data_IF_408052380622
#
_entry.id   IF_408052380622
#
_cell.length_a   1.000
_cell.length_b   1.000
_cell.length_c   1.000
_cell.angle_alpha   90.00
_cell.angle_beta   90.00
_cell.angle_gamma   90.00
#
_symmetry.space_group_name_H-M   'P 1'
#
loop_
_entity.id
_entity.type
_entity.pdbx_description
1 polymer ?
#
# COMPACT_ATOMS: atom_id res chain seq x y z
N UNK A 1 26.90 11.43 -44.56
CA UNK A 1 27.61 12.23 -43.34
C UNK A 1 27.67 13.63 -42.99
N UNK A 2 27.01 13.83 -41.90
CA UNK A 2 26.81 14.99 -41.59
C UNK A 2 27.21 15.27 -40.22
N UNK A 3 28.59 15.96 -40.29
CA UNK A 3 28.77 16.56 -39.01
C UNK A 3 27.79 17.20 -38.44
N UNK A 4 27.43 17.00 -37.23
CA UNK A 4 26.80 17.85 -36.11
C UNK A 4 28.08 18.98 -35.46
N UNK A 5 28.21 20.03 -36.09
CA UNK A 5 29.34 20.74 -34.91
C UNK A 5 27.99 22.03 -33.66
N UNK A 6 28.27 21.32 -32.51
CA UNK A 6 28.28 22.15 -31.26
C UNK A 6 29.09 23.00 -31.27
N UNK A 7 28.21 24.48 -30.55
CA UNK A 7 29.60 25.62 -30.69
C UNK A 7 29.81 25.51 -29.37
N UNK A 8 31.17 25.12 -29.63
CA UNK A 8 31.91 25.13 -27.94
C UNK A 8 31.65 26.79 -27.22
N UNK A 9 31.02 27.16 -26.20
CA UNK A 9 31.06 28.20 -25.28
C UNK A 9 32.70 28.88 -24.76
N UNK A 10 33.38 29.70 -25.51
CA UNK A 10 34.64 29.95 -24.88
C UNK A 10 34.10 30.55 -23.57
N UNK A 11 34.24 30.72 -22.41
CA UNK A 11 34.51 31.26 -21.07
C UNK A 11 35.27 32.20 -20.78
N UNK A 12 35.75 32.98 -21.03
CA UNK A 12 36.53 34.12 -20.47
C UNK A 12 36.62 34.41 -18.99
N UNK A 13 37.48 33.62 -18.66
CA UNK A 13 37.34 33.97 -17.62
C UNK A 13 37.82 35.26 -17.10
N UNK A 14 37.38 36.50 -16.28
CA UNK A 14 37.24 37.45 -15.61
C UNK A 14 38.17 37.26 -14.30
N UNK A 15 39.41 37.37 -14.23
CA UNK A 15 40.25 37.49 -12.68
C UNK A 15 39.09 37.78 -11.73
N UNK A 16 39.09 36.72 -10.97
CA UNK A 16 38.43 37.34 -9.87
C UNK A 16 37.35 36.46 -9.85
N UNK A 17 36.44 35.48 -10.58
CA UNK A 17 35.60 34.84 -10.00
C UNK A 17 36.05 33.07 -9.16
N UNK A 18 35.85 33.48 -8.37
CA UNK A 18 35.75 31.70 -7.84
C UNK A 18 34.62 30.42 -8.44
N UNK A 19 35.27 29.80 -9.13
CA UNK A 19 34.56 28.65 -10.12
C UNK A 19 33.98 27.64 -9.54
N UNK A 20 32.81 27.75 -8.72
CA UNK A 20 32.13 26.66 -8.59
C UNK A 20 32.31 25.54 -9.41
N UNK A 21 32.69 24.75 -8.96
CA UNK A 21 32.60 22.93 -9.34
C UNK A 21 31.43 22.60 -8.98
N UNK A 22 30.58 22.64 -10.07
CA UNK A 22 29.44 21.89 -9.81
C UNK A 22 29.42 20.51 -10.32
N UNK A 23 29.88 19.54 -9.41
CA UNK A 23 29.41 18.34 -9.53
C UNK A 23 28.44 17.90 -9.80
N UNK A 24 28.58 16.99 -11.14
CA UNK A 24 26.99 16.94 -11.96
C UNK A 24 26.11 17.68 -12.30
N UNK A 25 25.64 18.21 -13.12
CA UNK A 25 24.13 18.97 -13.61
C UNK A 25 23.80 18.44 -14.46
N UNK A 26 23.02 17.46 -13.71
CA UNK A 26 21.88 16.68 -14.41
C UNK A 26 21.01 17.61 -15.35
N UNK A 27 21.24 17.70 -16.54
CA UNK A 27 20.30 18.59 -17.72
C UNK A 27 19.79 17.67 -18.55
N UNK A 28 18.27 17.61 -17.99
CA UNK A 28 17.51 16.65 -19.13
C UNK A 28 17.27 17.66 -19.92
N UNK A 29 17.16 17.12 -20.90
CA UNK A 29 17.08 17.92 -22.06
C UNK A 29 15.56 18.46 -22.53
N UNK A 30 14.14 18.21 -21.73
CA UNK A 30 13.48 18.43 -21.89
C UNK A 30 12.41 18.44 -20.64
N UNK A 31 12.96 18.94 -19.34
CA UNK A 31 12.42 18.78 -18.03
C UNK A 31 12.75 19.77 -16.74
N UNK A 32 11.90 19.96 -16.12
CA UNK A 32 12.08 20.64 -14.72
C UNK A 32 13.32 20.21 -14.08
N UNK A 33 14.48 20.87 -14.04
CA UNK A 33 15.63 20.75 -12.88
C UNK A 33 15.21 20.13 -11.24
N UNK A 34 15.72 19.12 -10.63
CA UNK A 34 15.85 18.89 -9.71
C UNK A 34 15.46 20.19 -8.28
N UNK A 35 16.41 21.18 -9.13
CA UNK A 35 16.60 22.52 -8.34
C UNK A 35 15.35 23.54 -8.93
N UNK A 36 14.51 23.05 -10.37
CA UNK A 36 13.43 24.21 -9.86
C UNK A 36 12.42 23.92 -9.51
N UNK A 37 12.04 22.21 -9.37
CA UNK A 37 11.34 21.67 -8.52
C UNK A 37 11.27 22.05 -7.26
N UNK A 38 12.33 21.67 -6.69
CA UNK A 38 12.86 22.13 -5.24
C UNK A 38 12.64 23.84 -5.02
N UNK A 39 12.59 24.83 -5.86
CA UNK A 39 12.45 26.32 -5.63
C UNK A 39 10.81 26.91 -5.62
N UNK A 40 10.31 25.79 -6.29
CA UNK A 40 8.60 25.97 -6.83
C UNK A 40 7.94 25.51 -5.65
N UNK A 41 8.43 24.32 -4.60
CA UNK A 41 8.17 23.96 -3.73
C UNK A 41 8.22 24.72 -2.81
N UNK A 42 9.53 25.23 -2.23
CA UNK A 42 9.71 25.48 -1.30
C UNK A 42 9.23 27.45 -0.84
N UNK A 43 9.20 27.69 -2.52
CA UNK A 43 8.78 29.31 -2.66
C UNK A 43 7.16 29.20 -2.10
N UNK A 44 6.73 27.89 -2.30
CA UNK A 44 4.89 27.74 -2.08
C UNK A 44 4.64 27.84 -0.39
N UNK A 45 6.03 27.02 -0.02
CA UNK A 45 5.68 27.32 1.63
C UNK A 45 6.43 28.18 2.43
N UNK A 46 7.23 29.15 1.75
CA UNK A 46 7.65 30.37 2.60
C UNK A 46 6.37 31.20 2.36
N UNK A 47 5.58 31.55 1.68
CA UNK A 47 4.56 32.41 1.20
C UNK A 47 3.34 32.32 1.92
N UNK A 48 3.37 31.09 2.49
CA UNK A 48 1.78 30.48 3.24
C UNK A 48 2.09 30.60 5.02
N UNK A 49 3.68 30.98 5.52
CA UNK A 49 4.22 30.36 7.02
C UNK A 49 4.03 31.60 7.78
N UNK A 50 3.30 32.53 7.30
CA UNK A 50 3.65 33.97 8.37
C UNK A 50 3.60 34.14 9.43
N UNK A 51 2.39 33.42 10.13
CA UNK A 51 1.79 33.35 11.44
C UNK A 51 2.57 32.54 12.93
N UNK A 52 3.91 31.99 12.38
CA UNK A 52 4.40 31.55 13.30
C UNK A 52 5.20 32.39 14.26
N UNK A 53 5.78 32.44 15.71
CA UNK A 53 7.09 32.66 16.01
C UNK A 53 8.46 32.50 14.99
N UNK A 54 9.39 33.38 15.25
CA UNK A 54 10.66 32.72 14.57
C UNK A 54 11.41 31.54 15.13
N UNK A 55 12.01 31.23 15.71
CA UNK A 55 12.06 29.67 16.26
C UNK A 55 11.13 28.97 15.31
N UNK A 56 9.80 28.81 15.99
CA UNK A 56 9.17 27.73 14.85
C UNK A 56 8.67 27.35 13.79
N UNK A 57 9.17 28.83 13.18
CA UNK A 57 9.38 29.07 11.25
C UNK A 57 10.31 28.44 11.26
N UNK A 58 11.99 28.58 11.71
CA UNK A 58 12.87 27.51 11.31
C UNK A 58 12.56 26.35 11.12
N UNK A 59 12.34 26.03 12.51
CA UNK A 59 11.78 24.59 12.87
C UNK A 59 10.95 23.75 11.19
N UNK A 60 9.83 24.62 10.94
CA UNK A 60 8.75 24.36 10.71
C UNK A 60 9.31 24.34 9.02
N UNK A 61 10.36 25.30 8.61
CA UNK A 61 10.97 25.34 7.36
C UNK A 61 11.76 24.12 6.74
N UNK A 62 12.56 23.95 8.11
CA UNK A 62 13.70 22.74 7.79
C UNK A 62 12.83 21.16 7.38
N UNK A 63 11.97 20.95 8.61
CA UNK A 63 11.31 19.74 8.04
C UNK A 63 10.18 19.77 6.81
N UNK A 64 9.34 21.22 5.97
CA UNK A 64 8.94 21.21 5.04
C UNK A 64 10.22 20.85 3.77
N UNK A 65 11.40 21.59 4.27
CA UNK A 65 12.18 21.14 3.32
C UNK A 65 12.82 19.48 3.15
N UNK A 66 12.68 18.53 4.16
CA UNK A 66 12.87 17.23 4.19
C UNK A 66 11.82 16.54 3.49
N UNK A 67 10.87 17.27 3.58
CA UNK A 67 9.47 16.68 3.04
C UNK A 67 9.85 17.19 0.87
N UNK A 68 10.28 18.08 0.70
CA UNK A 68 10.55 18.59 -0.57
C UNK A 68 11.79 17.76 -0.92
N UNK A 69 12.77 17.55 -0.16
CA UNK A 69 14.08 17.01 -0.81
C UNK A 69 13.70 15.22 -1.11
N UNK A 70 12.68 14.92 -0.10
CA UNK A 70 12.09 13.32 -0.38
C UNK A 70 11.49 13.30 -1.60
N UNK A 71 10.75 14.08 -1.72
CA UNK A 71 9.36 13.90 -3.03
C UNK A 71 10.60 14.28 -4.21
N UNK A 72 11.68 15.60 -4.09
CA UNK A 72 12.10 15.35 -5.77
C UNK A 72 13.32 13.99 -5.71
N UNK A 73 13.48 13.52 -4.24
CA UNK A 73 14.26 12.23 -4.28
C UNK A 73 13.94 10.98 -5.36
N UNK A 74 12.25 11.07 -4.63
CA UNK A 74 11.21 10.39 -5.43
C UNK A 74 10.74 10.61 -6.86
N UNK A 75 10.92 11.80 -7.10
CA UNK A 75 10.82 12.33 -8.34
C UNK A 75 11.82 11.88 -9.59
N UNK A 76 13.05 11.93 -9.00
CA UNK A 76 14.16 11.87 -9.62
C UNK A 76 14.27 10.13 -10.28
N UNK A 77 13.33 9.30 -9.49
CA UNK A 77 13.73 7.91 -9.92
C UNK A 77 12.65 7.49 -11.04
N UNK A 78 11.54 8.18 -10.98
CA UNK A 78 10.28 8.07 -11.87
C UNK A 78 10.85 7.91 -13.62
N UNK A 79 9.98 7.24 -14.12
CA UNK A 79 10.60 7.61 -15.84
C UNK A 79 10.43 8.81 -16.59
N UNK A 80 10.95 9.17 -17.65
CA UNK A 80 10.52 10.21 -18.27
C UNK A 80 8.95 10.93 -18.43
N UNK A 81 8.27 10.22 -18.79
CA UNK A 81 7.26 9.99 -19.17
C UNK A 81 6.39 10.62 -17.54
N UNK A 82 6.49 10.31 -16.88
CA UNK A 82 5.81 10.34 -15.02
C UNK A 82 6.49 11.43 -15.21
N UNK A 83 7.51 11.97 -15.18
CA UNK A 83 8.62 13.07 -14.55
C UNK A 83 7.98 14.34 -15.38
N UNK A 84 7.85 14.69 -16.54
CA UNK A 84 7.08 15.35 -17.39
C UNK A 84 5.52 15.53 -17.21
N UNK A 85 4.72 14.35 -16.91
CA UNK A 85 3.36 14.87 -16.21
C UNK A 85 3.39 15.87 -14.72
N UNK A 86 4.05 14.95 -13.55
CA UNK A 86 4.30 15.87 -12.43
C UNK A 86 4.77 17.66 -12.91
N UNK A 87 5.58 17.61 -13.64
CA UNK A 87 6.61 18.98 -14.03
C UNK A 87 5.32 20.24 -14.64
N UNK A 88 4.39 19.19 -15.30
CA UNK A 88 3.06 20.05 -15.75
C UNK A 88 2.53 20.28 -14.39
N UNK A 89 2.08 19.27 -13.61
CA UNK A 89 1.18 19.21 -12.87
C UNK A 89 1.81 20.70 -11.32
N UNK A 90 2.99 20.70 -11.67
CA UNK A 90 3.90 21.33 -10.16
C UNK A 90 2.98 22.94 -10.94
N UNK A 91 2.18 23.69 -12.19
CA UNK A 91 1.90 24.72 -12.51
C UNK A 91 1.14 24.97 -12.04
N UNK A 92 0.13 23.86 -11.48
CA UNK A 92 -1.19 23.65 -11.28
C UNK A 92 -1.67 24.36 -9.75
N UNK A 93 -2.31 25.06 -9.89
CA UNK A 93 -2.85 25.29 -8.48
C UNK A 93 -2.82 24.53 -7.49
N UNK A 94 -3.91 23.41 -8.25
CA UNK A 94 -4.19 22.49 -7.18
C UNK A 94 -2.77 21.36 -6.48
N UNK A 95 -2.15 21.15 -7.60
CA UNK A 95 -0.56 20.54 -6.71
C UNK A 95 -0.23 21.30 -6.09
N UNK A 96 0.14 22.69 -6.13
CA UNK A 96 0.90 23.49 -5.28
C UNK A 96 0.22 23.21 -3.80
N UNK A 97 -1.44 23.33 -4.10
CA UNK A 97 -1.93 23.63 -2.70
C UNK A 97 -1.55 21.96 -1.78
N UNK A 98 -1.49 21.04 -2.71
CA UNK A 98 -1.09 19.49 -2.24
C UNK A 98 0.05 19.79 -1.39
N UNK A 99 1.25 20.30 -2.32
CA UNK A 99 2.66 20.48 -2.00
C UNK A 99 2.76 20.92 -0.52
N UNK A 100 1.87 22.16 -0.15
CA UNK A 100 1.59 22.96 0.96
C UNK A 100 0.99 22.76 2.05
N UNK A 101 -0.15 22.02 1.51
CA UNK A 101 -0.56 20.83 2.77
C UNK A 101 0.08 19.45 2.65
N UNK A 102 0.79 18.75 2.39
CA UNK A 102 1.59 17.80 2.82
C UNK A 102 3.23 18.75 3.86
N UNK A 103 3.70 19.39 3.31
CA UNK A 103 4.38 20.39 3.77
C UNK A 103 4.53 21.19 5.21
N UNK A 104 3.01 21.33 5.42
CA UNK A 104 2.51 21.84 6.61
C UNK A 104 2.29 20.62 7.62
N UNK A 105 1.50 19.75 7.13
CA UNK A 105 1.29 18.18 7.84
C UNK A 105 2.48 17.91 8.80
N UNK A 106 3.48 17.55 7.65
CA UNK A 106 4.75 16.65 8.26
C UNK A 106 5.49 18.31 9.26
N UNK A 107 5.54 19.40 8.68
CA UNK A 107 5.94 20.71 9.85
C UNK A 107 5.61 20.34 11.16
N UNK A 108 4.06 19.83 11.43
CA UNK A 108 3.53 19.66 12.03
C UNK A 108 3.66 18.53 13.34
N UNK A 109 4.09 17.57 12.35
CA UNK A 109 4.05 16.41 12.95
C UNK A 109 5.45 15.10 13.13
N UNK A 110 6.41 15.87 12.35
CA UNK A 110 7.63 15.45 12.30
C UNK A 110 7.69 13.64 12.19
N UNK A 111 6.90 12.75 11.48
CA UNK A 111 6.78 11.81 11.89
C UNK A 111 7.31 11.16 10.51
N UNK A 112 8.27 10.16 10.66
CA UNK A 112 8.45 9.53 9.17
C UNK A 112 7.73 8.65 8.22
N UNK A 113 6.69 8.25 8.88
CA UNK A 113 5.62 7.62 8.41
C UNK A 113 4.57 8.30 7.37
N UNK A 114 4.36 10.00 8.32
CA UNK A 114 3.83 10.90 7.50
C UNK A 114 5.22 11.55 6.47
N UNK A 115 6.09 11.43 6.44
CA UNK A 115 6.92 11.81 5.61
C UNK A 115 6.88 10.86 3.93
N UNK A 116 6.89 9.74 4.59
CA UNK A 116 6.98 8.55 3.76
C UNK A 116 5.91 8.97 2.67
N UNK A 117 4.69 8.64 3.51
CA UNK A 117 3.14 8.84 2.60
C UNK A 117 2.68 9.71 2.42
N UNK A 118 2.90 10.82 2.51
CA UNK A 118 2.94 11.97 2.31
C UNK A 118 3.65 12.13 0.90
N UNK A 119 5.00 11.62 0.57
CA UNK A 119 5.53 12.08 -0.70
C UNK A 119 5.34 11.00 -1.77
N UNK A 120 4.53 9.63 -1.18
CA UNK A 120 4.07 8.76 -1.99
C UNK A 120 2.95 9.47 -2.75
N UNK A 121 1.84 10.05 -1.87
CA UNK A 121 0.83 10.76 -2.16
C UNK A 121 0.91 12.03 -3.49
N UNK A 122 2.06 12.73 -3.16
CA UNK A 122 2.51 13.42 -4.00
C UNK A 122 2.88 13.06 -5.34
N UNK A 123 3.86 11.92 -5.57
CA UNK A 123 3.96 11.43 -6.63
C UNK A 123 2.77 10.72 -7.58
N UNK A 124 1.82 10.05 -6.89
CA UNK A 124 0.68 9.54 -7.60
C UNK A 124 -0.53 11.24 -7.85
N UNK A 125 -0.47 11.62 -6.97
CA UNK A 125 -1.24 13.04 -7.46
C UNK A 125 -0.97 13.90 -8.59
N UNK A 126 0.59 13.99 -8.94
CA UNK A 126 1.54 14.33 -10.31
C UNK A 126 1.25 13.60 -11.16
N UNK A 127 0.64 12.03 -11.01
CA UNK A 127 0.84 11.59 -12.42
C UNK A 127 -0.83 11.71 -12.96
N UNK A 128 -1.62 12.20 -12.34
CA UNK A 128 -2.99 12.44 -12.87
C UNK A 128 -3.21 13.89 -13.10
N UNK A 129 -3.61 13.91 -14.73
CA UNK A 129 -3.26 15.36 -15.08
C UNK A 129 -5.29 16.09 -14.87
N UNK A 130 -6.20 15.15 -14.76
CA UNK A 130 -7.54 15.50 -15.36
C UNK A 130 -8.13 15.07 -13.61
N UNK A 131 -9.34 15.85 -13.13
CA UNK A 131 -10.05 15.72 -12.05
C UNK A 131 -10.67 14.69 -11.99
N UNK A 132 -10.30 12.93 -11.16
CA UNK A 132 -10.57 12.11 -11.57
C UNK A 132 -11.15 11.61 -10.13
N UNK A 133 -11.58 10.60 -9.39
CA UNK A 133 -11.99 10.22 -8.15
C UNK A 133 -10.89 9.95 -7.55
N UNK A 134 -9.71 9.17 -8.24
CA UNK A 134 -8.88 9.01 -7.58
C UNK A 134 -7.97 10.58 -6.81
N UNK A 135 -8.01 11.39 -7.89
CA UNK A 135 -7.26 12.67 -7.27
C UNK A 135 -7.70 13.57 -6.53
N UNK A 136 -9.45 12.95 -6.20
CA UNK A 136 -9.75 13.92 -5.11
C UNK A 136 -9.81 13.19 -3.95
N UNK A 137 -9.37 12.10 -4.00
CA UNK A 137 -9.19 11.33 -2.95
C UNK A 137 -8.11 10.60 -2.45
N UNK A 138 -7.03 11.22 -3.55
CA UNK A 138 -5.68 11.81 -2.69
C UNK A 138 -5.42 13.07 -2.23
N UNK A 139 -6.29 13.93 -2.58
CA UNK A 139 -6.57 15.64 -2.20
C UNK A 139 -7.19 15.33 -0.62
N UNK A 140 -8.12 14.73 -0.48
CA UNK A 140 -9.14 14.04 1.03
C UNK A 140 -7.99 13.57 1.83
N UNK A 141 -7.15 12.56 1.33
CA UNK A 141 -6.45 11.60 2.27
C UNK A 141 -5.28 12.71 2.59
N UNK A 142 -4.32 13.64 2.11
CA UNK A 142 -3.61 14.59 2.43
C UNK A 142 -4.47 15.64 3.38
N UNK A 143 -5.60 16.14 3.32
CA UNK A 143 -6.43 16.90 3.80
C UNK A 143 -6.10 15.98 5.45
N UNK A 144 -7.09 14.63 5.23
CA UNK A 144 -7.00 13.90 6.67
C UNK A 144 -5.98 13.82 7.57
N UNK A 145 -4.34 13.92 6.41
CA UNK A 145 -3.52 13.24 7.16
C UNK A 145 -2.80 14.20 8.76
N UNK A 146 -3.12 15.30 8.85
CA UNK A 146 -2.65 15.78 9.89
C UNK A 146 -2.88 15.17 11.14
N UNK A 147 -4.33 14.78 11.24
CA UNK A 147 -5.64 14.40 11.96
C UNK A 147 -5.16 13.27 12.61
N UNK A 148 -3.93 12.48 11.76
CA UNK A 148 -4.24 10.83 12.04
C UNK A 148 -3.05 10.91 12.58
N UNK A 149 -2.34 9.75 13.99
CA UNK A 149 -1.65 9.35 14.24
C UNK A 149 -1.16 7.88 14.02
N UNK A 150 0.19 7.17 14.61
CA UNK A 150 0.31 6.08 14.47
C UNK A 150 -0.34 5.30 14.58
N UNK A 151 -0.89 5.25 15.73
CA UNK A 151 -2.48 3.97 15.68
C UNK A 151 -3.43 3.73 14.79
N UNK A 152 -3.51 5.25 14.45
CA UNK A 152 -4.52 5.20 13.03
C UNK A 152 -4.48 4.86 11.60
N UNK A 153 -2.96 4.94 11.70
CA UNK A 153 -2.71 4.39 10.49
C UNK A 153 -2.51 2.92 10.24
N UNK A 154 -2.21 2.06 11.33
CA UNK A 154 -1.87 0.62 11.62
C UNK A 154 -3.21 0.40 11.73
N UNK A 155 -4.57 0.88 12.31
CA UNK A 155 -5.98 0.42 12.44
C UNK A 155 -6.28 0.04 10.80
N UNK A 156 -6.05 1.31 10.32
CA UNK A 156 -7.01 1.86 8.61
C UNK A 156 -5.66 0.59 7.93
N UNK A 157 -4.49 0.39 8.21
CA UNK A 157 -3.55 -0.91 7.58
C UNK A 157 -4.14 -2.26 7.84
N UNK A 158 -4.21 -2.36 8.88
CA UNK A 158 -5.13 -3.84 9.61
C UNK A 158 -6.03 -4.33 9.00
N UNK A 159 -7.27 -3.28 8.91
CA UNK A 159 -8.50 -3.50 8.31
C UNK A 159 -8.22 -3.64 6.75
N UNK A 160 -7.48 -2.87 5.89
CA UNK A 160 -7.47 -2.89 4.68
C UNK A 160 -6.47 -4.21 4.55
N UNK A 161 -5.31 -4.95 5.35
CA UNK A 161 -4.91 -6.20 5.38
C UNK A 161 -6.32 -7.06 5.28
N UNK A 162 -7.11 -7.40 6.32
CA UNK A 162 -7.72 -8.44 6.57
C UNK A 162 -8.85 -8.05 5.46
N UNK A 163 -9.72 -7.37 5.06
CA UNK A 163 -10.71 -7.00 4.12
C UNK A 163 -10.38 -7.31 2.80
N UNK A 164 -8.92 -6.63 2.25
CA UNK A 164 -8.95 -6.39 1.19
C UNK A 164 -7.81 -7.37 0.07
N UNK A 165 -6.95 -7.64 1.03
CA UNK A 165 -5.65 -8.16 0.58
C UNK A 165 -5.91 -9.36 0.56
N UNK A 166 -7.35 -9.60 1.20
CA UNK A 166 -7.83 -11.21 1.28
C UNK A 166 -8.43 -10.86 -0.28
N UNK A 167 -8.97 -10.22 -1.01
CA UNK A 167 -9.82 -10.43 -2.07
C UNK A 167 -9.25 -10.71 -3.41
N UNK A 168 -7.78 -9.94 -2.99
CA UNK A 168 -6.76 -9.94 -4.16
C UNK A 168 -6.04 -10.99 -4.97
N UNK A 169 -5.65 -11.85 -3.85
CA UNK A 169 -4.98 -13.19 -4.02
C UNK A 169 -3.41 -12.78 -4.13
N UNK A 170 -2.98 -11.53 -3.15
CA UNK A 170 -1.54 -11.12 -3.02
C UNK A 170 -0.48 -11.81 -2.33
N UNK A 171 -0.99 -12.98 -1.69
CA UNK A 171 -0.26 -14.00 -0.79
C UNK A 171 -0.23 -15.47 -1.36
N UNK A 172 0.64 -15.57 -1.37
CA UNK A 172 1.54 -17.02 -2.15
C UNK A 172 1.43 -17.87 -1.34
N UNK A 173 1.63 -17.44 0.13
CA UNK A 173 1.79 -18.44 1.24
C UNK A 173 0.86 -18.12 2.80
N UNK A 174 -0.15 -19.22 3.39
CA UNK A 174 -0.62 -18.51 4.59
C UNK A 174 -0.05 -18.21 5.42
N UNK A 175 1.02 -18.82 5.54
CA UNK A 175 1.98 -18.53 7.06
C UNK A 175 2.42 -17.39 6.69
N UNK A 176 2.64 -16.48 5.61
CA UNK A 176 2.91 -14.93 5.61
C UNK A 176 1.82 -14.19 5.75
N UNK A 177 0.91 -14.62 4.83
CA UNK A 177 -0.53 -13.77 6.14
C UNK A 177 -0.98 -13.66 7.05
N UNK A 178 -0.98 -14.69 7.83
CA UNK A 178 -1.34 -14.89 9.20
C UNK A 178 -0.24 -14.00 9.90
N UNK A 179 1.17 -14.36 9.62
CA UNK A 179 2.29 -13.59 10.37
C UNK A 179 2.36 -12.00 10.29
N UNK A 180 2.00 -11.77 8.85
CA UNK A 180 1.66 -10.23 8.65
C UNK A 180 0.49 -9.88 8.97
N UNK A 181 -0.86 -10.48 9.83
CA UNK A 181 -1.25 -10.24 10.34
C UNK A 181 -1.75 -10.14 12.04
N UNK A 182 -0.80 -10.80 12.11
CA UNK A 182 -0.65 -11.34 14.02
C UNK A 182 0.66 -9.95 14.24
N UNK A 183 1.33 -9.69 13.32
CA UNK A 183 2.38 -8.48 13.54
C UNK A 183 1.69 -7.21 13.53
N UNK A 184 0.76 -6.90 12.78
CA UNK A 184 -0.11 -5.48 12.47
C UNK A 184 -0.60 -5.33 13.85
N UNK A 185 -1.96 -6.31 14.56
CA UNK A 185 -2.73 -6.43 15.12
C UNK A 185 -1.81 -6.31 16.61
N UNK A 186 -1.06 -7.02 16.98
CA UNK A 186 0.22 -6.93 17.99
C UNK A 186 0.60 -5.02 18.45
N UNK A 187 0.18 -4.35 17.25
CA UNK A 187 0.33 -2.97 16.99
C UNK A 187 -0.32 -1.91 17.63
N UNK A 188 -1.73 -2.34 17.53
CA UNK A 188 -3.07 -1.82 17.72
C UNK A 188 -3.90 -2.29 18.75
N UNK A 189 -3.65 -3.44 19.56
CA UNK A 189 -3.31 -3.90 20.53
C UNK A 189 -3.47 -3.01 22.17
N UNK A 190 -4.16 -3.05 23.17
CA UNK A 190 -5.68 -3.55 22.99
C UNK A 190 -6.28 -2.28 22.27
N UNK A 191 -7.65 -3.16 21.83
CA UNK A 191 -8.93 -2.03 21.40
C UNK A 191 -10.50 -2.79 22.22
N UNK A 192 -11.09 -1.60 22.20
CA UNK A 192 -12.56 -1.83 22.40
C UNK A 192 -13.50 -1.59 21.45
N UNK A 193 -14.63 -1.97 21.77
CA UNK A 193 -15.55 -1.76 20.74
C UNK A 193 -16.24 -0.07 20.66
N UNK A 194 -16.18 0.35 21.68
CA UNK A 194 -16.17 1.74 22.16
C UNK A 194 -14.81 2.06 22.09
N UNK A 195 -13.37 2.14 21.15
CA UNK A 195 -12.22 2.59 21.46
C UNK A 195 -12.03 3.88 20.74
N UNK A 196 -11.76 4.81 21.80
CA UNK A 196 -11.73 6.57 21.08
C UNK A 196 -10.89 6.55 19.85
N UNK A 197 -10.44 5.63 19.06
CA UNK A 197 -9.24 5.51 17.81
C UNK A 197 -10.05 4.96 17.07
N UNK A 198 -11.32 4.18 17.34
CA UNK A 198 -12.34 3.83 15.66
C UNK A 198 -13.27 4.56 15.98
N UNK A 199 -13.51 5.13 17.09
CA UNK A 199 -14.96 6.43 16.68
C UNK A 199 -14.07 7.77 16.06
N UNK A 200 -12.93 8.05 16.34
CA UNK A 200 -12.30 8.71 16.12
C UNK A 200 -12.22 8.84 14.14
N UNK A 201 -11.62 7.92 13.86
CA UNK A 201 -11.48 6.90 12.14
C UNK A 201 -12.87 7.57 11.83
N UNK A 202 -13.91 6.65 12.49
CA UNK A 202 -15.34 7.24 11.90
C UNK A 202 -15.68 8.51 11.55
N UNK A 203 -15.56 9.37 12.55
CA UNK A 203 -15.82 11.02 12.49
C UNK A 203 -14.94 11.05 11.41
N UNK A 204 -13.58 11.34 11.21
CA UNK A 204 -12.56 11.47 10.24
C UNK A 204 -13.04 10.78 8.69
N UNK A 205 -14.25 9.90 8.89
CA UNK A 205 -14.67 9.49 7.58
C UNK A 205 -14.09 8.40 7.12
N UNK A 206 -12.68 7.74 7.55
CA UNK A 206 -11.92 6.94 7.29
C UNK A 206 -12.90 5.46 7.62
N UNK A 207 -13.62 5.51 8.39
CA UNK A 207 -14.52 4.10 8.68
C UNK A 207 -15.97 4.35 8.90
N UNK A 208 -16.64 3.69 8.28
CA UNK A 208 -18.18 3.45 8.91
C UNK A 208 -19.05 2.40 9.47
N UNK A 209 -19.96 2.45 10.09
CA UNK A 209 -20.51 1.48 10.73
C UNK A 209 -20.87 0.45 10.04
N UNK A 210 -20.69 -0.77 10.91
CA UNK A 210 -21.28 -2.10 9.54
C UNK A 210 -22.70 -2.38 10.54
N UNK A 211 -23.17 -2.56 9.52
CA UNK A 211 -24.51 -2.76 9.89
C UNK A 211 -24.90 -4.25 9.87
N UNK A 212 -24.07 -5.07 9.93
CA UNK A 212 -24.44 -6.34 9.43
C UNK A 212 -23.41 -6.80 11.01
N UNK A 213 -24.03 -7.68 11.58
CA UNK A 213 -22.74 -9.10 11.77
C UNK A 213 -22.41 -9.46 11.42
N UNK A 214 -21.18 -10.47 11.14
CA UNK A 214 -20.10 -11.03 10.30
C UNK A 214 -19.55 -12.20 11.23
N UNK A 215 -20.36 -13.11 11.61
CA UNK A 215 -19.89 -13.87 12.33
C UNK A 215 -19.18 -15.02 11.87
N UNK A 216 -18.03 -15.49 12.23
CA UNK A 216 -16.77 -15.84 11.23
C UNK A 216 -15.99 -15.41 10.35
N UNK A 217 -15.99 -14.37 10.46
CA UNK A 217 -15.48 -12.96 9.77
C UNK A 217 -14.18 -13.25 9.46
N UNK A 218 -13.49 -13.59 10.72
CA UNK A 218 -11.47 -13.97 10.92
C UNK A 218 -11.73 -15.36 10.59
N UNK A 219 -12.38 -16.23 10.70
CA UNK A 219 -12.18 -17.55 10.24
C UNK A 219 -12.24 -17.96 8.33
N UNK A 220 -13.08 -16.75 8.31
CA UNK A 220 -13.69 -17.37 6.39
C UNK A 220 -12.32 -16.37 5.87
N UNK A 221 -11.91 -14.89 6.61
CA UNK A 221 -10.44 -14.30 5.63
C UNK A 221 -9.48 -15.12 5.85
N UNK A 222 -8.96 -16.18 6.89
CA UNK A 222 -7.95 -16.89 6.86
C UNK A 222 -8.54 -18.01 6.20
N UNK A 223 -9.50 -19.08 6.24
CA UNK A 223 -9.76 -20.12 5.23
C UNK A 223 -9.63 -19.87 3.82
N UNK A 224 -10.23 -18.76 3.53
CA UNK A 224 -10.25 -17.92 1.80
C UNK A 224 -8.89 -18.22 1.33
N UNK A 225 -7.46 -17.90 1.50
CA UNK A 225 -6.56 -17.64 1.79
C UNK A 225 -5.77 -18.91 1.15
N UNK A 226 -6.18 -20.36 1.90
CA UNK A 226 -5.76 -21.50 1.27
C UNK A 226 -7.05 -22.62 0.96
N UNK A 227 -6.68 -23.40 -0.24
CA UNK A 227 -7.53 -24.62 -0.02
C UNK A 227 -6.99 -25.83 0.90
N UNK A 228 -5.94 -25.43 1.78
CA UNK A 228 -5.40 -26.14 2.67
C UNK A 228 -6.66 -26.65 3.55
N UNK A 229 -7.39 -25.37 3.79
CA UNK A 229 -8.55 -25.65 4.85
C UNK A 229 -9.66 -26.27 4.45
N UNK A 230 -9.42 -27.50 3.50
CA UNK A 230 -10.43 -27.73 2.75
C UNK A 230 -10.27 -29.16 3.18
N UNK A 231 -11.55 -30.51 2.92
CA UNK A 231 -11.59 -31.82 2.80
C UNK A 231 -10.38 -32.24 1.90
N UNK A 232 -9.99 -31.49 1.19
CA UNK A 232 -8.80 -32.30 0.18
C UNK A 232 -9.32 -33.39 -0.51
N UNK A 233 -8.33 -33.73 -1.72
CA UNK A 233 -8.63 -35.24 -2.61
C UNK A 233 -7.97 -35.73 -2.33
N UNK A 234 -8.01 -36.92 -2.62
CA UNK A 234 -7.44 -38.29 -2.94
C UNK A 234 -6.19 -38.62 -3.37
N UNK A 235 -4.88 -39.56 -3.01
CA UNK A 235 -3.76 -39.42 -4.04
C UNK A 235 -4.53 -39.91 -5.60
N UNK A 236 -5.52 -40.84 -5.43
CA UNK A 236 -6.14 -41.13 -6.69
C UNK A 236 -6.75 -40.23 -7.44
N UNK A 237 -7.46 -38.94 -6.86
CA UNK A 237 -7.97 -38.35 -7.72
C UNK A 237 -6.57 -37.57 -8.20
N UNK A 238 -5.73 -37.05 -7.30
CA UNK A 238 -4.81 -35.80 -7.87
C UNK A 238 -3.71 -37.17 -8.97
N UNK A 239 -3.80 -38.33 -9.16
CA UNK A 239 -2.58 -39.14 -9.67
C UNK A 239 -1.38 -38.69 -10.22
N UNK A 240 -1.14 -38.49 -11.31
CA UNK A 240 -0.01 -38.15 -11.95
C UNK A 240 0.58 -36.52 -11.93
N UNK A 241 -0.34 -35.39 -11.52
CA UNK A 241 -0.30 -34.16 -11.32
C UNK A 241 0.44 -34.12 -9.82
N UNK A 242 0.45 -34.85 -9.06
CA UNK A 242 0.75 -34.89 -7.28
C UNK A 242 2.56 -34.17 -7.18
N UNK A 243 2.52 -32.99 -6.58
CA UNK A 243 4.09 -32.38 -6.65
C UNK A 243 3.86 -32.05 -5.26
N UNK A 244 4.45 -31.95 -4.25
CA UNK A 244 4.91 -31.17 -2.85
C UNK A 244 4.50 -29.85 -2.78
N UNK A 245 5.08 -29.23 -3.86
CA UNK A 245 5.16 -27.58 -4.63
C UNK A 245 3.50 -27.32 -5.03
N UNK A 246 2.60 -27.76 -4.98
CA UNK A 246 0.85 -28.26 -5.31
C UNK A 246 0.17 -27.97 -4.24
N UNK A 247 0.59 -29.44 -3.77
CA UNK A 247 -0.28 -30.11 -2.86
C UNK A 247 0.47 -29.88 -1.52
N UNK A 248 -0.46 -29.65 -0.06
CA UNK A 248 0.01 -29.60 0.90
C UNK A 248 -0.87 -30.47 1.94
N UNK A 249 -0.78 -31.41 2.95
CA UNK A 249 -1.48 -32.81 3.53
C UNK A 249 -3.02 -31.81 4.21
N UNK A 250 -4.12 -32.19 3.96
CA UNK A 250 -5.80 -31.32 4.37
C UNK A 250 -5.27 -31.06 5.82
N UNK A 251 -6.19 -30.09 6.16
CA UNK A 251 -5.67 -29.50 7.93
C UNK A 251 -7.06 -30.27 8.22
N UNK A 252 -8.22 -30.98 7.74
CA UNK A 252 -9.26 -32.06 8.57
C UNK A 252 -9.17 -33.38 7.58
N UNK A 253 -7.77 -34.20 7.38
CA UNK A 253 -8.06 -35.27 6.90
C UNK A 253 -6.24 -35.39 6.41
N UNK A 254 -5.43 -36.72 7.03
CA UNK A 254 -4.21 -36.96 6.65
C UNK A 254 -3.52 -37.70 5.56
N UNK A 255 -5.20 -38.16 5.01
CA UNK A 255 -4.91 -38.70 4.12
C UNK A 255 -5.39 -38.01 2.99
N UNK A 256 -5.36 -37.06 2.72
CA UNK A 256 -5.64 -36.37 1.79
C UNK A 256 -4.96 -35.13 1.41
N UNK A 257 -5.15 -34.71 0.22
CA UNK A 257 -4.29 -33.66 -0.16
C UNK A 257 -5.37 -31.97 -0.77
N UNK A 258 -4.97 -30.76 0.00
CA UNK A 258 -5.23 -29.81 -0.60
C UNK A 258 -4.50 -29.17 -1.45
N UNK A 259 -4.76 -28.19 -2.33
CA UNK A 259 -4.43 -27.02 -3.27
C UNK A 259 -3.50 -26.12 -2.23
N UNK A 260 -2.85 -25.69 -2.66
CA UNK A 260 -1.87 -24.38 -2.23
C UNK A 260 -2.25 -23.21 -2.99
N UNK A 261 -3.24 -23.14 -3.76
CA UNK A 261 -3.58 -22.07 -4.88
C UNK A 261 -4.63 -21.27 -3.87
N UNK A 262 -4.89 -20.38 -3.51
CA UNK A 262 -6.12 -19.30 -3.48
C UNK A 262 -7.27 -18.88 -4.49
N UNK A 263 -6.75 -18.99 -6.20
CA UNK A 263 -7.40 -18.08 -7.58
C UNK A 263 -6.90 -19.12 -8.18
N UNK A 264 -7.85 -19.33 -9.76
CA UNK A 264 -7.07 -20.12 -10.66
C UNK A 264 -6.13 -19.01 -11.21
N UNK A 265 -6.34 -17.59 -11.29
CA UNK A 265 -5.32 -16.83 -11.81
C UNK A 265 -3.73 -17.08 -11.26
N UNK A 266 -4.05 -17.36 -10.17
CA UNK A 266 -2.42 -18.03 -9.07
C UNK A 266 -2.05 -19.07 -10.23
N UNK A 267 -3.09 -19.62 -10.34
CA UNK A 267 -2.67 -21.43 -10.72
C UNK A 267 -1.51 -20.87 -12.14
N UNK A 268 -2.49 -20.34 -13.10
CA UNK A 268 -2.64 -20.24 -14.04
C UNK A 268 -0.75 -19.22 -14.28
N UNK A 269 -1.20 -18.59 -13.78
CA UNK A 269 0.80 -17.13 -13.60
C UNK A 269 1.71 -18.10 -13.19
N UNK A 270 1.93 -18.87 -11.91
CA UNK A 270 2.88 -19.54 -11.14
C UNK A 270 3.39 -21.15 -12.51
N UNK A 271 1.97 -22.02 -13.37
CA UNK A 271 2.69 -22.76 -13.34
C UNK A 271 2.22 -23.16 -14.76
N UNK A 272 1.84 -22.17 -15.52
CA UNK A 272 0.75 -21.82 -17.22
C UNK A 272 2.14 -22.53 -17.77
N UNK A 273 3.68 -22.16 -17.39
CA UNK A 273 4.36 -21.70 -18.20
C UNK A 273 5.08 -23.23 -18.13
N UNK A 274 4.65 -24.44 -16.95
CA UNK A 274 5.89 -25.09 -16.88
C UNK A 274 5.39 -26.41 -16.46
N UNK A 275 3.90 -26.32 -16.92
CA UNK A 275 3.04 -27.76 -16.83
C UNK A 275 2.27 -27.96 -18.28
N UNK A 276 2.37 -29.28 -18.65
CA UNK A 276 1.87 -29.42 -20.12
C UNK A 276 -0.15 -29.43 -19.55
N UNK A 277 -0.08 -28.85 -20.53
CA UNK A 277 -1.81 -28.49 -20.74
C UNK A 277 -2.80 -29.17 -20.11
N UNK A 278 -2.75 -31.04 -20.23
CA UNK A 278 -3.35 -31.32 -19.77
C UNK A 278 -3.47 -32.03 -18.47
N UNK A 279 -2.53 -30.95 -17.99
CA UNK A 279 -2.31 -31.11 -16.20
C UNK A 279 -2.75 -30.20 -15.71
N UNK A 280 -2.27 -28.75 -16.33
CA UNK A 280 -2.93 -27.83 -16.26
C UNK A 280 -4.43 -27.59 -16.01
N UNK A 281 -5.12 -28.41 -16.87
CA UNK A 281 -6.96 -28.37 -16.89
C UNK A 281 -7.23 -29.45 -15.48
N UNK A 282 -6.51 -30.58 -15.64
CA UNK A 282 -6.75 -31.10 -14.24
C UNK A 282 -6.58 -30.52 -13.02
N UNK A 283 -5.66 -29.68 -13.19
CA UNK A 283 -5.74 -28.90 -11.19
C UNK A 283 -6.85 -27.91 -11.49
N UNK A 284 -6.79 -27.62 -12.61
CA UNK A 284 -8.15 -26.52 -12.82
C UNK A 284 -9.73 -27.06 -12.37
N UNK A 285 -9.60 -28.32 -12.94
CA UNK A 285 -10.67 -29.21 -12.45
C UNK A 285 -10.90 -29.42 -11.10
N UNK A 286 -9.76 -29.62 -10.71
CA UNK A 286 -9.43 -30.40 -8.57
C UNK A 286 -10.52 -28.73 -7.87
N UNK A 287 -9.58 -27.86 -8.55
CA UNK A 287 -9.82 -26.61 -7.93
C UNK A 287 -11.31 -25.71 -8.18
N UNK A 288 -11.83 -26.30 -9.37
CA UNK A 288 -13.36 -26.12 -9.31
C UNK A 288 -14.12 -27.15 -8.52
N UNK A 289 -13.70 -28.20 -8.02
CA UNK A 289 -14.32 -29.10 -7.50
C UNK A 289 -15.47 -28.66 -6.50
N UNK A 290 -15.93 -28.66 -6.17
CA UNK A 290 -17.21 -28.04 -5.11
C UNK A 290 -17.13 -29.26 -4.14
N UNK A 291 -16.78 -28.91 -2.45
CA UNK A 291 -16.74 -29.78 -1.39
C UNK A 291 -17.93 -30.16 -1.26
N UNK A 292 -17.78 -31.87 -1.34
CA UNK A 292 -19.16 -32.52 -0.92
C UNK A 292 -20.13 -32.23 0.43
N UNK A 293 -19.18 -31.60 1.43
CA UNK A 293 -19.47 -31.49 2.48
C UNK A 293 -18.68 -30.40 2.99
N UNK A 294 -19.56 -28.93 3.16
CA UNK A 294 -19.09 -28.09 3.90
C UNK A 294 -18.90 -28.23 5.18
N UNK A 295 -17.64 -27.84 5.35
CA UNK A 295 -16.92 -27.82 6.72
C UNK A 295 -17.62 -26.41 7.32
N UNK A 296 -17.79 -27.20 8.44
CA UNK A 296 -18.63 -25.81 9.67
C UNK A 296 -17.42 -24.66 10.54
N UNK A 297 -17.97 -23.80 10.29
CA UNK A 297 -17.09 -22.66 10.68
C UNK A 297 -16.32 -22.90 12.10
N UNK A 298 -17.09 -23.70 13.49
CA UNK A 298 -16.30 -23.83 14.29
C UNK A 298 -15.12 -24.86 13.89
N UNK A 299 -15.32 -25.64 13.05
CA UNK A 299 -14.30 -26.71 12.58
C UNK A 299 -12.92 -26.30 12.29
N UNK A 300 -13.45 -24.91 10.92
CA UNK A 300 -12.58 -24.31 10.41
C UNK A 300 -11.34 -23.82 11.69
N UNK A 301 -12.08 -22.81 12.50
CA UNK A 301 -12.06 -21.89 13.33
C UNK A 301 -10.43 -22.95 14.33
N UNK A 302 -10.99 -24.34 14.78
CA UNK A 302 -10.25 -24.94 15.48
C UNK A 302 -9.43 -25.15 14.81
N UNK A 303 -9.26 -25.84 13.48
CA UNK A 303 -8.13 -25.84 12.57
C UNK A 303 -6.78 -24.67 12.68
N UNK A 304 -7.61 -23.45 12.02
CA UNK A 304 -6.63 -21.92 12.03
C UNK A 304 -6.34 -21.93 13.26
N UNK A 305 -6.73 -22.00 14.67
CA UNK A 305 -5.94 -21.73 15.79
C UNK A 305 -5.29 -23.13 15.94
N UNK A 306 -5.06 -24.46 15.90
CA UNK A 306 -4.59 -25.20 15.79
C UNK A 306 -3.02 -24.94 15.05
N UNK A 307 -2.65 -24.78 13.74
CA UNK A 307 -2.24 -24.21 13.45
C UNK A 307 -1.33 -22.88 13.45
N UNK A 308 -2.28 -21.92 14.00
CA UNK A 308 -1.40 -20.87 13.71
C UNK A 308 -1.99 -20.15 15.50
N UNK A 309 -1.35 -20.80 16.77
CA UNK A 309 -1.96 -19.94 18.16
C UNK A 309 -1.96 -19.13 18.41
N UNK A 310 -1.58 -17.84 17.76
CA UNK A 310 -1.63 -16.57 18.17
C UNK A 310 -2.65 -15.78 17.30
N UNK A 311 -2.93 -16.55 16.41
CA UNK A 311 -3.94 -15.73 16.01
C UNK A 311 -5.54 -16.01 16.77
N UNK A 312 -5.44 -16.79 17.74
CA UNK A 312 -6.66 -16.49 19.22
C UNK A 312 -6.85 -15.19 19.35
N UNK A 313 -5.57 -14.36 19.57
CA UNK A 313 -5.83 -13.11 20.22
C UNK A 313 -7.14 -12.44 18.85
N UNK A 314 -7.11 -12.54 17.60
CA UNK A 314 -7.93 -12.09 16.67
C UNK A 314 -9.35 -12.46 17.10
N UNK A 315 -9.38 -13.94 17.28
CA UNK A 315 -11.06 -14.13 17.75
C UNK A 315 -11.25 -13.41 19.10
N UNK A 316 -10.66 -12.97 19.79
CA UNK A 316 -11.31 -11.91 20.91
C UNK A 316 -11.56 -10.85 20.46
N UNK A 317 -11.09 -10.28 19.37
CA UNK A 317 -11.64 -8.55 19.07
C UNK A 317 -12.59 -9.14 17.56
N UNK A 318 -12.84 -10.24 17.42
CA UNK A 318 -13.65 -10.49 16.08
C UNK A 318 -15.09 -9.62 16.09
N UNK A 319 -15.76 -8.86 17.10
CA UNK A 319 -16.35 -8.74 17.12
C UNK A 319 -16.43 -6.34 17.04
N UNK A 320 -15.20 -6.56 17.71
CA UNK A 320 -14.71 -4.88 17.48
C UNK A 320 -14.49 -4.56 15.88
N UNK A 321 -13.55 -5.75 15.26
CA UNK A 321 -13.19 -5.35 13.67
C UNK A 321 -14.65 -5.46 13.35
N UNK A 322 -15.76 -6.40 13.28
CA UNK A 322 -17.03 -6.40 12.28
C UNK A 322 -17.94 -5.38 12.75
N UNK A 323 -17.53 -4.52 13.44
CA UNK A 323 -18.17 -3.31 13.92
C UNK A 323 -18.16 -2.47 13.03
N UNK A 324 -16.97 -2.04 12.32
CA UNK A 324 -16.97 -1.28 11.30
C UNK A 324 -15.90 -1.82 9.79
N UNK A 325 -16.37 -1.11 8.68
CA UNK A 325 -15.82 -1.36 7.43
C UNK A 325 -14.94 0.34 6.76
N UNK A 326 -14.01 -0.28 5.84
CA UNK A 326 -13.44 0.88 5.58
C UNK A 326 -14.39 1.14 4.76
N UNK A 327 -14.64 2.57 4.29
CA UNK A 327 -14.77 3.35 3.25
C UNK A 327 -13.27 3.83 2.50
N UNK A 328 -13.48 4.54 1.65
CA UNK A 328 -12.79 4.58 -0.01
C UNK A 328 -11.96 5.32 0.49
N UNK A 329 -12.08 6.20 1.51
CA UNK A 329 -10.57 7.36 1.77
C UNK A 329 -10.17 6.04 3.20
N UNK A 330 -10.62 5.71 3.47
CA UNK A 330 -9.75 4.50 4.78
C UNK A 330 -9.39 3.60 3.82
N UNK A 331 -9.71 2.95 2.87
CA UNK A 331 -8.77 2.09 2.28
C UNK A 331 -7.93 2.63 1.27
N UNK A 332 -7.85 3.64 0.58
CA UNK A 332 -6.65 4.40 0.56
C UNK A 332 -5.50 4.73 1.82
N UNK A 333 -6.21 5.25 2.48
CA UNK A 333 -4.62 5.54 3.48
C UNK A 333 -4.20 4.86 3.88
N UNK A 334 -4.98 3.28 4.36
CA UNK A 334 -4.66 2.38 4.54
C UNK A 334 -3.92 1.38 3.89
N UNK A 335 -4.35 1.18 2.55
CA UNK A 335 -2.78 0.75 1.37
C UNK A 335 -2.28 1.68 0.87
N UNK A 336 -1.83 2.86 1.37
CA UNK A 336 -0.80 3.57 1.02
C UNK A 336 0.31 3.35 2.00
N UNK A 337 -0.09 3.61 3.35
CA UNK A 337 0.85 3.10 4.17
C UNK A 337 0.80 1.65 4.19
N UNK A 338 0.42 0.73 3.87
CA UNK A 338 0.60 -0.63 4.16
C UNK A 338 1.96 -1.11 3.29
N UNK A 339 1.96 -0.25 2.21
CA UNK A 339 2.85 -0.63 0.97
C UNK A 339 4.19 0.27 1.32
N UNK A 340 4.29 0.93 2.36
CA UNK A 340 5.45 1.43 3.31
C UNK A 340 5.73 0.89 4.32
N UNK A 341 5.46 -0.40 4.72
CA UNK A 341 5.42 -1.50 5.39
C UNK A 341 5.91 -2.88 5.07
N UNK A 342 5.15 -2.94 3.51
CA UNK A 342 5.63 -4.84 2.83
C UNK A 342 6.68 -4.33 1.48
N UNK A 343 7.44 -4.91 1.49
CA UNK A 343 8.35 -4.78 0.30
C UNK A 343 7.16 -5.07 -1.15
N UNK A 344 6.00 -5.33 -0.98
CA UNK A 344 5.00 -5.04 -2.45
C UNK A 344 4.29 -3.89 -2.70
N UNK A 345 4.44 -3.53 -3.82
CA UNK A 345 3.56 -2.60 -4.14
C UNK A 345 2.15 -3.15 -4.57
N UNK A 346 0.96 -2.57 -3.95
CA UNK A 346 -0.28 -3.14 -3.99
C UNK A 346 -1.04 -2.21 -4.45
N UNK A 347 -1.26 -2.68 -5.86
CA UNK A 347 -2.42 -1.82 -6.53
C UNK A 347 -3.43 -1.85 -6.71
N UNK A 348 -4.32 -0.62 -6.49
CA UNK A 348 -5.83 -0.94 -6.34
C UNK A 348 -6.16 0.19 -7.30
N UNK A 349 -7.33 -0.40 -7.70
CA UNK A 349 -8.12 0.49 -8.53
C UNK A 349 -9.35 1.15 -7.96
N UNK A 350 -9.08 2.35 -7.84
CA UNK A 350 -10.27 3.05 -7.16
C UNK A 350 -10.84 3.94 -8.20
N UNK A 351 -11.29 3.62 -8.83
CA UNK A 351 -12.28 4.44 -10.17
C UNK A 351 -13.55 3.28 -10.22
#
# INVERSE_FOLDING_TARGET
MSENNYPIMQQDNAKGATALQAQVINVYPNGITEEKCREICLSVYKDNIMSLQDEAKDIAYQRAEQLTDKFVEKLSKQNDEIRKKIEEQLKEPAMQEAIFKSQKCYALSNDEDHLTILTNMLIDRGHISQRTNKQMLIDDAIDIMPRLNQKHLDILAFYFYLEIYFKYGCVKHVDEYVNTLISIINKILPLKKNDGHLQYLEQKKCLSLSFFSKDSFITHCIAKQSKMFSNGFDLTEIGDIFNSNLFVPSVFNENKYALIFNDEASIIHLLGDKLPLIQLEKIQQLYNKKEVTPISDELLKKAIIDRYPDVSVLYEYEKVFTHYNLTLLGRFIGLTYLNTKIDKDIDWDFE
#
